data_IF_239099468509
#
_entry.id   IF_239099468509
#
_cell.length_a   1.000
_cell.length_b   1.000
_cell.length_c   1.000
_cell.angle_alpha   90.00
_cell.angle_beta   90.00
_cell.angle_gamma   90.00
#
_symmetry.space_group_name_H-M   'P 1'
#
loop_
_entity.id
_entity.type
_entity.pdbx_description
1 polymer ?
#
# COMPACT_ATOMS: atom_id res chain seq x y z
N UNK A 1 -15.43 11.73 11.51
CA UNK A 1 -15.47 9.86 12.04
C UNK A 1 -15.07 9.33 11.30
N UNK A 2 -15.98 8.47 10.64
CA UNK A 2 -16.35 7.70 9.38
C UNK A 2 -15.33 8.42 8.14
N UNK A 3 -15.42 9.49 7.75
CA UNK A 3 -14.35 9.93 6.07
C UNK A 3 -13.02 9.58 6.92
N UNK A 4 -12.79 9.85 8.04
CA UNK A 4 -11.49 10.41 8.18
C UNK A 4 -10.29 9.11 8.47
N UNK A 5 -11.20 7.78 8.58
CA UNK A 5 -10.80 6.63 8.45
C UNK A 5 -10.54 6.33 7.13
N UNK A 6 -11.45 6.85 6.31
CA UNK A 6 -11.13 6.27 4.84
C UNK A 6 -9.90 7.39 4.38
N UNK A 7 -9.44 8.19 4.36
CA UNK A 7 -8.73 9.61 4.54
C UNK A 7 -7.11 9.41 4.56
N UNK A 8 -6.92 8.50 6.05
CA UNK A 8 -6.13 8.02 6.72
C UNK A 8 -5.59 6.77 5.93
N UNK A 9 -6.59 5.53 5.56
CA UNK A 9 -6.28 4.54 4.61
C UNK A 9 -5.74 4.62 3.59
N UNK A 10 -6.22 6.33 3.07
CA UNK A 10 -5.58 6.32 1.72
C UNK A 10 -3.99 6.74 1.71
N UNK A 11 -4.44 7.52 3.09
CA UNK A 11 -2.77 8.59 3.27
C UNK A 11 -1.63 7.41 3.84
N UNK A 12 -2.05 6.32 4.24
CA UNK A 12 -0.60 5.17 4.68
C UNK A 12 -0.10 4.65 3.15
N UNK A 13 -1.70 4.36 2.40
CA UNK A 13 -1.17 3.68 1.08
C UNK A 13 -0.32 4.46 -0.31
N UNK A 14 -0.91 5.94 -0.10
CA UNK A 14 0.38 6.75 -0.74
C UNK A 14 1.52 6.67 -0.30
N UNK A 15 2.18 6.56 0.81
CA UNK A 15 2.90 6.53 1.50
C UNK A 15 3.73 5.25 1.05
N UNK A 16 2.82 4.18 1.66
CA UNK A 16 3.71 2.85 1.24
C UNK A 16 3.99 2.72 -0.41
N UNK A 17 3.30 3.59 -1.57
CA UNK A 17 3.61 3.63 -3.10
C UNK A 17 5.09 4.80 -2.67
N UNK A 18 4.57 5.53 -2.48
CA UNK A 18 5.77 6.89 -2.25
C UNK A 18 7.51 5.57 -1.74
N UNK A 19 7.34 5.13 -0.60
CA UNK A 19 8.76 3.97 -0.16
C UNK A 19 9.08 3.30 -1.13
N UNK A 20 7.71 2.79 -1.95
CA UNK A 20 8.55 1.52 -2.86
C UNK A 20 8.81 2.24 -4.01
N UNK A 21 8.59 3.27 -4.40
CA UNK A 21 9.15 4.16 -5.32
C UNK A 21 10.66 4.80 -5.16
N UNK A 22 10.66 4.82 -4.13
CA UNK A 22 12.07 5.63 -3.56
C UNK A 22 12.89 4.40 -3.18
N UNK A 23 12.85 3.21 -3.00
CA UNK A 23 13.66 1.92 -2.65
C UNK A 23 14.11 1.68 -4.22
N UNK A 24 12.87 1.78 -5.25
CA UNK A 24 13.55 1.45 -6.77
C UNK A 24 14.45 2.79 -7.15
N UNK A 25 14.26 4.09 -6.97
CA UNK A 25 15.13 5.23 -6.97
C UNK A 25 16.43 5.35 -6.40
N UNK A 26 16.68 4.46 -5.40
CA UNK A 26 17.85 4.54 -4.45
C UNK A 26 18.52 3.34 -4.67
N UNK A 27 17.77 2.16 -5.25
CA UNK A 27 19.16 1.36 -6.21
C UNK A 27 19.23 1.79 -7.28
N UNK A 28 18.51 2.24 -8.04
CA UNK A 28 19.12 3.05 -9.64
C UNK A 28 20.20 3.61 -9.43
N UNK A 29 20.00 4.82 -8.37
CA UNK A 29 20.96 6.08 -7.66
C UNK A 29 22.41 5.01 -7.75
N UNK A 30 22.10 4.44 -6.31
CA UNK A 30 23.22 3.73 -5.83
C UNK A 30 24.02 2.64 -7.15
N UNK A 31 23.69 2.06 -7.71
CA UNK A 31 23.80 1.49 -9.31
C UNK A 31 24.50 2.31 -10.43
N UNK A 32 24.27 3.43 -10.24
CA UNK A 32 24.95 4.49 -11.66
C UNK A 32 25.89 5.12 -10.69
N UNK A 33 26.66 4.81 -9.76
CA UNK A 33 27.58 4.78 -9.13
C UNK A 33 28.46 4.05 -9.28
N UNK A 34 28.25 2.66 -9.45
CA UNK A 34 28.97 1.25 -9.72
C UNK A 34 29.41 1.40 -10.97
N UNK A 35 30.51 1.77 -11.61
CA UNK A 35 31.08 1.66 -12.67
C UNK A 35 31.53 0.03 -12.93
N UNK A 36 31.19 -0.98 -12.55
CA UNK A 36 31.86 -2.24 -12.80
C UNK A 36 31.04 -3.61 -13.20
N UNK A 37 31.08 -4.26 -13.99
CA UNK A 37 30.08 -5.47 -14.27
C UNK A 37 29.66 -6.37 -13.86
N UNK A 38 29.70 -6.14 -12.44
CA UNK A 38 29.66 -7.11 -11.25
C UNK A 38 28.57 -7.45 -10.83
N UNK A 39 27.77 -8.21 -11.43
CA UNK A 39 25.85 -8.63 -11.09
C UNK A 39 26.01 -8.49 -9.30
N UNK A 40 26.86 -8.66 -8.62
CA UNK A 40 26.34 -9.31 -7.07
C UNK A 40 26.18 -7.66 -5.93
N UNK A 41 26.93 -6.68 -6.53
CA UNK A 41 26.55 -5.27 -5.42
C UNK A 41 24.98 -4.79 -5.86
N UNK A 42 24.55 -5.10 -7.06
CA UNK A 42 22.88 -4.97 -6.67
C UNK A 42 22.33 -5.83 -5.99
N UNK A 43 22.70 -6.87 -5.70
CA UNK A 43 22.26 -7.98 -4.74
C UNK A 43 22.16 -7.44 -2.89
N UNK A 44 23.88 -7.23 -2.95
CA UNK A 44 23.90 -6.79 -1.13
C UNK A 44 23.04 -5.26 -0.91
N UNK A 45 23.42 -4.38 -1.89
CA UNK A 45 22.70 -3.39 -1.44
C UNK A 45 21.03 -3.60 -1.36
N UNK A 46 20.68 -3.88 -2.38
CA UNK A 46 18.51 -4.70 -2.14
C UNK A 46 18.37 -5.12 -1.30
N UNK A 47 19.45 -6.38 -0.31
CA UNK A 47 19.28 -7.01 0.90
C UNK A 47 19.64 -6.32 2.44
N UNK A 48 20.70 -5.35 2.23
CA UNK A 48 20.30 -4.53 3.32
C UNK A 48 19.97 -3.21 3.30
N UNK A 49 19.59 -2.81 2.37
CA UNK A 49 18.45 -1.82 2.16
C UNK A 49 16.97 -2.15 2.36
N UNK A 50 16.89 -3.20 1.22
CA UNK A 50 15.65 -3.87 1.01
C UNK A 50 14.54 -3.99 2.11
N UNK A 51 15.47 -5.24 3.29
CA UNK A 51 14.53 -5.55 4.16
C UNK A 51 13.88 -4.53 5.30
N UNK A 52 14.42 -3.98 5.52
CA UNK A 52 13.85 -2.48 6.16
C UNK A 52 12.81 -1.88 5.85
N UNK A 53 13.37 -1.34 4.64
CA UNK A 53 12.16 -0.55 3.61
C UNK A 53 11.40 -1.69 3.47
N UNK A 54 11.54 -2.29 2.73
CA UNK A 54 10.40 -3.87 2.53
C UNK A 54 9.29 -3.85 3.77
N UNK A 55 9.72 -3.93 4.50
CA UNK A 55 8.91 -4.06 6.18
C UNK A 55 8.35 -2.98 6.28
N UNK A 56 8.76 -1.79 6.40
CA UNK A 56 7.87 -0.42 6.19
C UNK A 56 7.12 -0.39 4.86
N UNK A 57 7.18 -0.63 4.09
CA UNK A 57 6.30 -0.29 2.96
C UNK A 57 5.05 -1.60 3.38
N UNK A 58 5.57 -2.93 3.40
CA UNK A 58 4.15 -3.57 3.91
C UNK A 58 3.71 -3.20 5.32
N UNK A 59 4.22 -2.64 6.20
CA UNK A 59 3.21 -2.35 7.02
C UNK A 59 2.63 -1.07 7.11
N UNK A 60 2.90 -0.69 6.42
CA UNK A 60 2.15 0.71 5.84
C UNK A 60 1.04 0.62 4.69
N UNK A 61 1.64 -0.38 4.03
CA UNK A 61 0.24 -0.83 3.08
C UNK A 61 -0.98 -1.29 3.78
N UNK A 62 -0.34 -2.54 4.84
CA UNK A 62 -0.97 -3.28 5.50
C UNK A 62 -1.99 -2.48 6.57
N UNK A 63 -1.72 -1.12 7.08
CA UNK A 63 -2.36 -0.69 7.83
C UNK A 63 -3.49 0.86 7.15
N UNK A 64 -2.99 0.85 5.58
CA UNK A 64 -3.76 1.78 4.75
C UNK A 64 -4.87 0.85 4.41
N UNK A 65 -5.26 -0.51 3.64
CA UNK A 65 -5.65 -1.14 3.89
C UNK A 65 -6.85 -1.82 4.83
N UNK A 66 -6.62 -1.84 6.19
CA UNK A 66 -7.29 -1.77 7.66
C UNK A 66 -8.41 -0.59 7.27
N UNK A 67 -7.69 0.58 7.30
CA UNK A 67 -8.06 1.78 8.23
C UNK A 67 -9.22 1.77 7.04
N UNK A 68 -8.54 1.62 5.01
CA UNK A 68 -9.81 1.48 4.49
C UNK A 68 -11.00 0.90 4.24
N UNK A 69 -10.84 -0.35 4.76
CA UNK A 69 -11.59 -1.37 5.47
C UNK A 69 -12.35 -1.23 5.93
N UNK A 70 -12.41 -0.47 7.35
CA UNK A 70 -13.07 -0.25 8.24
C UNK A 70 -13.90 1.31 7.88
N UNK A 71 -13.70 2.22 6.82
CA UNK A 71 -14.18 3.52 6.84
C UNK A 71 -14.85 2.54 5.77
N UNK A 72 -15.04 1.99 4.71
CA UNK A 72 -15.91 1.46 3.82
C UNK A 72 -17.24 0.27 4.07
N UNK A 73 -16.78 -0.27 5.67
CA UNK A 73 -17.58 -1.62 5.65
C UNK A 73 -18.84 -0.96 5.84
N UNK A 74 -19.24 0.32 6.36
CA UNK A 74 -20.77 1.22 6.36
C UNK A 74 -21.63 1.10 5.20
N UNK A 75 -20.49 1.66 4.24
CA UNK A 75 -21.87 2.04 3.10
C UNK A 75 -21.58 0.99 2.11
N UNK A 76 -20.89 -0.35 2.42
CA UNK A 76 -21.05 -1.58 1.74
C UNK A 76 -22.51 -2.47 2.23
N UNK A 77 -22.07 -2.53 3.86
CA UNK A 77 -23.42 -3.05 4.29
C UNK A 77 -24.95 -2.23 3.97
N UNK A 78 -24.87 -0.92 3.55
CA UNK A 78 -26.13 -0.09 3.14
C UNK A 78 -26.75 -0.56 1.29
N UNK A 79 -25.25 -0.77 1.14
CA UNK A 79 -24.94 -1.36 -0.52
C UNK A 79 -25.95 -2.20 -0.35
N UNK A 80 -25.43 -3.26 0.39
CA UNK A 80 -25.87 -4.61 0.46
C UNK A 80 -27.40 -5.34 1.30
N UNK A 81 -27.54 -4.27 1.91
CA UNK A 81 -29.35 -3.92 2.17
C UNK A 81 -30.33 -3.46 1.64
N UNK A 82 -30.13 -2.63 1.05
CA UNK A 82 -30.98 -1.57 -0.37
C UNK A 82 -31.01 -2.54 -1.63
N UNK A 83 -30.03 -3.44 -2.15
CA UNK A 83 -30.18 -4.66 -3.19
C UNK A 83 -31.17 -5.62 -2.68
N UNK A 84 -30.87 -5.55 -1.58
CA UNK A 84 -32.04 -7.30 -0.95
C UNK A 84 -33.49 -6.68 -0.84
N UNK A 85 -33.32 -5.18 -0.36
CA UNK A 85 -34.52 -5.09 -0.27
C UNK A 85 -35.85 -4.67 -1.59
N UNK A 86 -34.81 -3.91 -2.42
CA UNK A 86 -35.40 -4.14 -3.75
C UNK A 86 -35.30 -5.45 -5.02
N UNK A 87 -34.87 -6.32 -4.83
CA UNK A 87 -35.05 -7.72 -4.84
C UNK A 87 -36.71 -8.64 -4.13
N UNK A 88 -36.83 -8.03 -2.69
CA UNK A 88 -38.16 -8.51 -2.26
C UNK A 88 -39.40 -7.77 -2.82
N UNK A 89 -39.50 -6.58 -2.75
CA UNK A 89 -40.38 -5.52 -3.99
C UNK A 89 -40.86 -5.93 -5.08
N UNK A 90 -39.69 -6.64 -5.43
CA UNK A 90 -39.78 -7.08 -7.12
C UNK A 90 -41.09 -8.46 -7.17
N UNK A 91 -41.12 -9.12 -6.28
CA UNK A 91 -41.48 -10.38 -6.34
C UNK A 91 -42.91 -10.02 -5.11
#
# INVERSE_FOLDING_TARGET
MKKEYTAVGCFFIAISAFLYAFKKLTAAIMSSYINTSEVTYYEGAHKLIGFGMTFWIFTSFLAGIIFLLIGMWPPIQKLLQSKNTNIMKKK
#
